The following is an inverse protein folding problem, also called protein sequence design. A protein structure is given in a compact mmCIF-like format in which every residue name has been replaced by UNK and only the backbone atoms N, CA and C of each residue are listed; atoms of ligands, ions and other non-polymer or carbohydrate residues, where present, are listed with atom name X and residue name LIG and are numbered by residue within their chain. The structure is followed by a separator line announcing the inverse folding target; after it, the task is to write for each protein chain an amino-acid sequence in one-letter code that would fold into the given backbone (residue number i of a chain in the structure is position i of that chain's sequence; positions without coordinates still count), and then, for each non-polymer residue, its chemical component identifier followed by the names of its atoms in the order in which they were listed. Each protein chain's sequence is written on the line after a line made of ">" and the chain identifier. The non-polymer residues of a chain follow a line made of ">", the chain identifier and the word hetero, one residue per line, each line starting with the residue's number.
data_IF_168978202187
#
_entry.id   IF_168978202187
#
_cell.length_a   1.000
_cell.length_b   1.000
_cell.length_c   1.000
_cell.angle_alpha   90.00
_cell.angle_beta   90.00
_cell.angle_gamma   90.00
#
_symmetry.space_group_name_H-M   'P 1'
#
loop_
_entity.id
_entity.type
_entity.pdbx_description
1 polymer ?
#
# COMPACT_ATOMS: atom_id res chain seq x y z
N UNK A 1 -19.53 -14.79 6.91
CA UNK A 1 -18.16 -14.19 7.30
C UNK A 1 -17.34 -14.95 8.45
N UNK A 2 -16.14 -15.24 7.22
CA UNK A 2 -15.39 -15.48 8.09
C UNK A 2 -15.09 -15.36 9.95
N UNK A 3 -14.96 -15.88 10.84
CA UNK A 3 -14.46 -15.21 11.98
C UNK A 3 -13.06 -14.68 12.04
N UNK A 4 -12.18 -15.01 11.64
CA UNK A 4 -10.98 -15.25 10.96
C UNK A 4 -10.50 -13.92 11.02
N UNK A 5 -11.40 -13.12 9.46
CA UNK A 5 -11.74 -11.08 9.47
C UNK A 5 -11.20 -10.37 10.58
N UNK A 6 -12.85 -10.92 11.10
CA UNK A 6 -12.91 -9.77 12.37
C UNK A 6 -11.67 -9.57 13.56
N UNK A 7 -11.13 -11.32 13.34
CA UNK A 7 -9.76 -11.10 14.44
C UNK A 7 -8.62 -10.15 14.01
N UNK A 8 -8.20 -10.44 12.54
CA UNK A 8 -7.15 -9.52 12.35
C UNK A 8 -7.33 -8.07 12.94
N UNK A 9 -8.97 -7.09 11.30
CA UNK A 9 -9.78 -6.00 12.05
C UNK A 9 -9.96 -5.77 13.80
N UNK A 10 -10.54 -6.96 14.21
CA UNK A 10 -10.50 -6.45 15.68
C UNK A 10 -8.95 -6.51 16.45
N UNK A 11 -8.51 -6.90 16.43
CA UNK A 11 -6.98 -7.35 16.89
C UNK A 11 -6.36 -6.07 16.93
N UNK A 12 -6.65 -5.02 15.63
CA UNK A 12 -5.84 -3.61 15.37
C UNK A 12 -6.81 -2.73 15.94
N UNK A 13 -7.72 -2.86 16.27
CA UNK A 13 -8.71 -2.06 16.51
C UNK A 13 -8.26 -1.73 18.16
N UNK A 14 -8.48 -3.18 18.65
CA UNK A 14 -7.95 -3.24 20.43
C UNK A 14 -6.28 -2.79 20.17
N UNK A 15 -5.34 -2.91 19.41
CA UNK A 15 -3.89 -2.33 19.64
C UNK A 15 -4.03 -1.37 19.93
N UNK A 16 -4.67 -0.27 18.67
CA UNK A 16 -4.60 0.99 18.74
C UNK A 16 -5.65 1.84 19.74
N UNK A 17 -6.35 1.11 20.31
CA UNK A 17 -7.14 1.36 21.50
C UNK A 17 -6.11 1.52 22.49
N UNK A 18 -4.94 0.35 22.79
CA UNK A 18 -4.84 0.10 24.02
C UNK A 18 -3.22 1.00 23.85
N UNK A 19 -2.75 0.98 22.69
CA UNK A 19 -1.73 2.61 22.53
C UNK A 19 -2.07 3.27 22.90
N UNK A 20 -3.43 4.23 23.09
CA UNK A 20 -4.11 5.78 23.50
C UNK A 20 -4.19 5.99 24.72
N UNK A 21 -4.25 4.21 25.55
CA UNK A 21 -3.91 4.43 26.94
C UNK A 21 -2.44 3.67 27.49
N UNK A 22 -1.66 4.07 26.84
CA UNK A 22 0.07 4.02 27.11
C UNK A 22 0.70 2.92 27.32
N UNK A 23 -0.46 1.71 26.95
CA UNK A 23 -0.08 0.18 26.51
C UNK A 23 -0.26 -0.52 25.28
N UNK A 24 0.78 -0.32 24.54
CA UNK A 24 1.01 -0.18 23.17
C UNK A 24 1.05 -1.93 23.00
N UNK A 25 0.15 -2.88 22.04
CA UNK A 25 0.46 -4.00 21.84
C UNK A 25 0.82 -3.95 20.49
N UNK A 26 2.01 -4.07 20.35
CA UNK A 26 3.44 -3.69 19.17
C UNK A 26 2.99 -4.25 18.16
N UNK A 27 2.93 -6.26 18.66
CA UNK A 27 3.06 -7.06 17.75
C UNK A 27 1.24 -7.11 16.84
N UNK A 28 0.13 -6.62 17.40
CA UNK A 28 -1.00 -6.52 16.74
C UNK A 28 -1.27 -5.11 15.81
N UNK A 29 -0.63 -4.22 16.35
CA UNK A 29 -0.50 -2.74 15.24
C UNK A 29 -0.18 -3.44 13.81
N UNK A 30 0.45 -4.66 13.71
CA UNK A 30 1.11 -4.92 12.38
C UNK A 30 1.01 -6.30 12.06
N UNK A 31 -0.67 -6.67 12.17
CA UNK A 31 -0.34 -8.26 12.21
C UNK A 31 -0.11 -8.81 10.30
N UNK A 32 0.60 -9.78 10.31
CA UNK A 32 0.76 -10.63 9.36
C UNK A 32 -0.38 -11.62 8.81
N UNK A 33 -0.67 -11.90 7.50
CA UNK A 33 -1.38 -13.23 7.53
C UNK A 33 -0.66 -13.99 6.87
N UNK A 34 -0.31 -15.42 7.28
CA UNK A 34 -0.03 -16.08 6.12
C UNK A 34 -0.47 -16.63 4.90
N UNK A 35 -1.71 -16.36 5.61
CA UNK A 35 -2.86 -17.55 4.27
C UNK A 35 -3.11 -16.44 3.05
N UNK A 36 -2.42 -15.02 3.10
CA UNK A 36 -2.95 -13.98 1.80
C UNK A 36 -2.01 -14.85 0.82
N UNK A 37 -2.75 -14.86 -0.37
CA UNK A 37 -2.00 -15.46 -1.48
C UNK A 37 -1.33 -13.85 -2.26
N UNK A 38 -0.61 -13.62 -1.83
CA UNK A 38 0.71 -12.50 -2.24
C UNK A 38 1.49 -12.85 -3.35
N UNK A 39 1.68 -12.33 -4.28
CA UNK A 39 1.87 -12.69 -6.35
C UNK A 39 3.63 -12.36 -5.41
N UNK A 40 4.04 -13.37 -6.04
CA UNK A 40 5.89 -13.69 -5.28
C UNK A 40 7.28 -12.63 -5.74
N UNK A 41 6.61 -11.83 -7.04
CA UNK A 41 7.33 -10.27 -7.45
C UNK A 41 7.03 -9.05 -6.82
N UNK A 42 5.84 -9.00 -5.66
CA UNK A 42 6.15 -7.99 -5.34
C UNK A 42 6.31 -7.93 -3.67
N UNK A 43 7.01 -6.82 -2.95
CA UNK A 43 7.42 -6.93 -1.58
C UNK A 43 6.12 -7.43 -0.88
N UNK A 44 5.87 -8.36 0.34
CA UNK A 44 4.88 -8.67 0.93
C UNK A 44 5.03 -7.58 2.27
N UNK A 45 5.82 -6.70 2.69
CA UNK A 45 6.30 -5.51 3.26
C UNK A 45 5.54 -4.65 2.62
N UNK A 46 5.30 -4.21 1.44
CA UNK A 46 4.53 -3.19 0.34
C UNK A 46 2.73 -3.65 0.53
N UNK A 47 2.72 -4.76 0.32
CA UNK A 47 1.25 -5.03 -0.14
C UNK A 47 0.72 -5.17 1.55
N UNK A 48 1.32 -5.56 2.48
CA UNK A 48 0.39 -5.34 4.07
C UNK A 48 0.71 -3.90 4.18
N UNK A 49 1.26 -3.32 4.36
CA UNK A 49 1.73 -1.62 4.06
C UNK A 49 0.22 -0.68 3.44
N UNK A 50 0.28 -1.18 1.93
CA UNK A 50 -1.48 -0.90 1.72
C UNK A 50 -2.13 -1.31 2.13
N UNK A 51 -2.31 -2.45 2.32
CA UNK A 51 -3.65 -3.10 2.73
C UNK A 51 -3.88 -2.43 3.82
N UNK A 52 -2.91 -2.28 5.69
CA UNK A 52 -3.26 -1.43 6.56
C UNK A 52 -3.82 -0.15 6.48
N UNK A 53 -2.94 0.37 5.30
CA UNK A 53 -3.19 1.99 5.29
C UNK A 53 -4.67 2.20 4.34
N UNK A 54 -5.07 1.25 3.62
CA UNK A 54 -6.31 1.28 3.05
C UNK A 54 -7.53 1.01 3.62
N UNK A 55 -7.30 -0.09 4.46
CA UNK A 55 -8.44 -0.94 4.89
C UNK A 55 -8.93 -1.16 6.76
N UNK A 56 -7.52 -0.90 6.87
CA UNK A 56 -7.11 -1.89 8.35
C UNK A 56 -7.49 -3.12 8.38
N UNK A 57 -7.12 -4.07 7.39
CA UNK A 57 -7.72 -5.44 6.79
C UNK A 57 -8.69 -5.76 7.02
N UNK A 58 -9.60 -4.63 6.91
CA UNK A 58 -11.12 -4.69 6.76
C UNK A 58 -11.94 -5.17 5.11
N UNK A 59 -11.87 -6.53 5.29
CA UNK A 59 -12.38 -7.14 3.76
C UNK A 59 -13.13 -6.36 3.21
N UNK A 60 -14.65 -6.11 3.67
CA UNK A 60 -15.66 -5.11 3.17
C UNK A 60 -15.39 -3.88 3.07
N UNK A 61 -13.98 -3.25 3.34
CA UNK A 61 -14.13 -1.80 3.42
C UNK A 61 -14.82 -1.46 1.76
N UNK A 62 -15.74 0.41 2.15
CA UNK A 62 -15.67 0.62 0.80
C UNK A 62 -15.52 2.10 1.19
N UNK A 63 -14.75 2.79 -0.02
CA UNK A 63 -14.91 4.60 0.28
C UNK A 63 -16.24 4.86 -0.05
N UNK A 64 -15.97 6.40 0.19
CA UNK A 64 -17.02 7.25 -0.22
C UNK A 64 -16.92 7.37 -2.03
N UNK A 65 -15.89 7.31 -2.71
CA UNK A 65 -15.17 7.41 -4.00
C UNK A 65 -15.56 6.20 -4.55
N UNK A 66 -15.86 4.69 -3.94
CA UNK A 66 -16.14 3.60 -4.64
C UNK A 66 -15.15 2.65 -4.76
N UNK A 67 -14.02 2.44 -3.99
CA UNK A 67 -12.75 1.83 -3.53
C UNK A 67 -13.59 0.72 -2.73
N UNK A 68 -13.20 -0.52 -3.45
CA UNK A 68 -13.51 -1.87 -2.54
C UNK A 68 -12.27 -2.75 -2.19
N UNK A 69 -12.77 -3.24 -0.57
CA UNK A 69 -12.13 -4.26 -0.25
C UNK A 69 -10.73 -3.97 0.37
N UNK A 70 -9.91 -5.32 0.78
CA UNK A 70 -8.61 -4.71 1.43
C UNK A 70 -7.27 -3.79 1.28
N UNK A 71 -7.47 -3.84 -0.49
CA UNK A 71 -6.79 -2.94 -1.18
C UNK A 71 -7.28 -1.64 -1.94
N UNK A 72 -8.42 -1.33 -1.65
CA UNK A 72 -9.28 -0.16 -1.91
C UNK A 72 -8.99 -0.16 -3.57
N UNK A 73 -9.55 -1.39 -4.35
CA UNK A 73 -9.59 -0.62 -5.77
C UNK A 73 -10.54 -0.44 -6.22
N UNK A 74 -10.73 0.65 -7.79
CA UNK A 74 -11.46 1.04 -8.13
C UNK A 74 -12.04 -0.01 -8.92
N UNK A 75 -13.08 -0.26 -9.30
CA UNK A 75 -13.60 -0.87 -9.92
C UNK A 75 -13.22 -1.20 -11.36
N UNK A 76 -13.00 0.17 -11.90
CA UNK A 76 -12.43 0.23 -13.57
C UNK A 76 -10.96 -0.37 -13.41
N UNK A 77 -10.21 0.28 -12.55
CA UNK A 77 -8.91 -0.57 -12.13
C UNK A 77 -8.84 -2.00 -12.02
N UNK A 78 -9.74 -2.49 -11.47
CA UNK A 78 -9.77 -3.92 -10.99
C UNK A 78 -10.49 -5.06 -12.36
N UNK A 79 -11.06 -3.99 -13.18
CA UNK A 79 -11.13 -4.65 -14.67
C UNK A 79 -10.30 -4.84 -15.46
N UNK A 80 -9.90 -4.05 -15.16
CA UNK A 80 -8.55 -3.65 -16.14
C UNK A 80 -7.71 -4.78 -15.91
N UNK A 81 -7.34 -4.51 -14.72
CA UNK A 81 -6.57 -5.58 -14.13
C UNK A 81 -6.84 -7.09 -14.33
N UNK A 82 -7.81 -6.99 -13.53
CA UNK A 82 -8.64 -8.83 -14.10
C UNK A 82 -8.12 -9.15 -15.90
N UNK A 83 -8.65 -8.16 -16.92
CA UNK A 83 -8.48 -8.47 -18.15
C UNK A 83 -6.76 -8.78 -18.51
N UNK A 84 -5.40 -7.98 -17.88
CA UNK A 84 -4.58 -8.31 -18.04
C UNK A 84 -4.25 -9.53 -17.33
N UNK A 85 -4.91 -10.08 -16.16
CA UNK A 85 -4.51 -11.27 -15.51
C UNK A 85 -5.23 -12.37 -16.53
N UNK A 86 -6.13 -12.33 -17.48
CA UNK A 86 -7.37 -13.46 -18.07
C UNK A 86 -7.65 -14.01 -17.10
N UNK A 87 -8.32 -13.34 -16.30
CA UNK A 87 -9.52 -13.45 -15.44
C UNK A 87 -10.95 -12.64 -15.40
N UNK A 88 -11.67 -13.89 -15.02
CA UNK A 88 -13.10 -13.00 -15.01
C UNK A 88 -13.42 -11.80 -13.85
N UNK A 89 -13.69 -11.07 -14.26
CA UNK A 89 -14.23 -9.50 -13.61
C UNK A 89 -15.18 -9.72 -12.68
N UNK A 90 -15.02 -9.97 -11.22
CA UNK A 90 -16.55 -9.77 -10.28
C UNK A 90 -16.06 -9.03 -9.47
N UNK A 91 -17.15 -7.98 -9.83
CA UNK A 91 -17.44 -6.42 -8.70
C UNK A 91 -17.29 -7.31 -7.19
N UNK A 92 -18.46 -8.19 -7.09
CA UNK A 92 -18.84 -8.12 -5.86
C UNK A 92 -17.72 -8.96 -4.58
N UNK A 93 -16.71 -9.93 -5.62
CA UNK A 93 -15.23 -10.72 -5.28
C UNK A 93 -14.27 -9.83 -4.28
N UNK A 94 -14.41 -8.23 -5.16
CA UNK A 94 -13.92 -7.54 -4.73
C UNK A 94 -13.96 -7.10 -2.83
N UNK A 95 -15.17 -7.59 -2.45
CA UNK A 95 -15.40 -7.43 -0.66
C UNK A 95 -15.66 -8.79 -0.39
N UNK A 96 -15.86 -9.76 -0.91
CA UNK A 96 -16.22 -11.06 -0.27
C UNK A 96 -14.84 -12.03 -0.19
N UNK A 97 -13.76 -11.64 -1.62
CA UNK A 97 -12.85 -12.97 -1.68
C UNK A 97 -11.81 -11.63 -1.49
N UNK A 98 -10.66 -12.07 -0.34
CA UNK A 98 -9.53 -11.59 -0.03
C UNK A 98 -8.53 -11.99 -0.67
N UNK A 99 -8.24 -12.73 -1.36
CA UNK A 99 -7.19 -13.47 -2.52
C UNK A 99 -7.72 -12.92 -3.70
N UNK A 100 -8.64 -12.69 -3.88
CA UNK A 100 -8.88 -12.38 -5.54
C UNK A 100 -8.69 -10.45 -5.45
N UNK A 101 -9.28 -9.99 -4.35
CA UNK A 101 -8.68 -8.29 -4.18
C UNK A 101 -7.43 -8.41 -3.94
N UNK A 102 -6.51 -9.33 -3.28
CA UNK A 102 -5.20 -8.94 -2.59
C UNK A 102 -4.57 -8.91 -4.11
N UNK A 103 -4.94 -9.93 -5.13
CA UNK A 103 -4.52 -11.29 -6.29
C UNK A 103 -4.13 -9.38 -7.22
N UNK A 104 -5.80 -8.80 -7.43
CA UNK A 104 -5.40 -7.75 -8.58
C UNK A 104 -4.85 -6.04 -8.03
N UNK A 105 -4.57 -6.04 -6.44
CA UNK A 105 -3.81 -4.86 -6.11
C UNK A 105 -2.66 -5.35 -5.92
N UNK A 106 -1.90 -6.39 -5.55
CA UNK A 106 -0.90 -6.78 -6.00
C UNK A 106 -0.07 -6.32 -7.19
N UNK A 107 -1.22 -6.78 -8.16
CA UNK A 107 -0.51 -6.97 -9.50
C UNK A 107 -0.71 -5.49 -10.06
N UNK A 108 -1.81 -4.59 -9.45
CA UNK A 108 -1.63 -3.38 -10.22
C UNK A 108 -0.52 -2.71 -9.18
N UNK A 109 0.27 -2.91 -8.32
CA UNK A 109 1.09 -2.30 -7.26
C UNK A 109 2.85 -2.70 -8.32
N UNK A 110 2.59 -4.05 -8.59
CA UNK A 110 3.51 -4.67 -9.81
C UNK A 110 3.86 -3.58 -11.25
N UNK A 111 2.54 -3.32 -11.30
CA UNK A 111 2.72 -2.51 -12.48
C UNK A 111 2.92 -1.32 -12.59
N UNK A 112 2.58 -0.97 -11.36
CA UNK A 112 3.04 0.78 -10.83
C UNK A 112 4.78 0.94 -10.63
N UNK A 113 5.11 -0.35 -9.78
CA UNK A 113 6.82 -0.33 -9.67
C UNK A 113 7.52 -0.65 -11.01
N UNK A 114 7.23 -1.10 -11.67
CA UNK A 114 7.71 -1.25 -12.96
C UNK A 114 7.67 -0.15 -13.58
N UNK A 115 6.19 0.63 -13.62
CA UNK A 115 6.02 2.13 -15.08
C UNK A 115 7.37 2.90 -14.04
N UNK A 116 7.35 2.95 -12.76
CA UNK A 116 8.12 4.32 -11.82
C UNK A 116 9.41 3.49 -11.85
N UNK A 117 10.26 2.55 -12.28
CA UNK A 117 11.43 1.80 -12.48
C UNK A 117 11.79 1.21 -10.34
N UNK A 118 10.44 1.24 -9.95
CA UNK A 118 11.19 0.46 -8.79
C UNK A 118 11.04 1.71 -7.58
N UNK A 119 10.62 2.91 -8.12
CA UNK A 119 10.35 4.21 -6.91
C UNK A 119 8.98 3.82 -6.07
N UNK A 120 9.37 3.26 -5.12
CA UNK A 120 8.43 3.36 -3.94
C UNK A 120 7.40 4.57 -3.75
N UNK A 121 7.79 5.49 -3.31
CA UNK A 121 7.61 6.87 -3.70
C UNK A 121 6.01 7.60 -4.56
N UNK A 122 6.98 7.31 -5.90
CA UNK A 122 5.95 7.16 -7.30
C UNK A 122 4.80 6.70 -7.30
N UNK A 123 5.08 5.20 -7.05
CA UNK A 123 4.44 4.29 -7.16
C UNK A 123 3.46 4.41 -5.73
N UNK A 124 3.30 4.68 -4.96
CA UNK A 124 2.28 5.37 -3.79
C UNK A 124 1.58 6.40 -4.15
N UNK A 125 2.34 7.28 -4.65
CA UNK A 125 1.70 8.47 -5.28
C UNK A 125 0.79 8.15 -6.09
N UNK A 126 1.10 7.30 -7.24
CA UNK A 126 0.07 7.13 -8.42
C UNK A 126 -1.02 5.99 -7.91
N UNK A 127 -0.94 5.34 -6.86
CA UNK A 127 -1.66 4.59 -6.51
C UNK A 127 -3.17 5.19 -5.73
N UNK A 128 -2.20 6.06 -4.90
CA UNK A 128 -3.46 6.99 -4.00
C UNK A 128 -4.56 7.58 -4.90
N UNK A 129 -3.33 8.64 -5.86
CA UNK A 129 -3.91 9.80 -6.25
C UNK A 129 -4.49 9.43 -8.07
N UNK A 130 -3.85 8.26 -8.51
CA UNK A 130 -3.53 7.91 -9.68
C UNK A 130 -2.97 8.79 -10.57
N UNK A 131 -2.54 8.02 -11.64
CA UNK A 131 -1.23 8.33 -12.50
C UNK A 131 -1.21 9.39 -13.23
N UNK A 132 -2.45 9.79 -13.49
CA UNK A 132 -2.78 11.11 -14.39
C UNK A 132 -2.49 12.21 -13.46
N UNK A 133 -2.59 12.53 -12.16
CA UNK A 133 -2.33 13.44 -11.49
C UNK A 133 -0.28 13.71 -11.00
N UNK A 134 -0.18 12.09 -10.60
CA UNK A 134 1.05 12.08 -10.36
C UNK A 134 2.02 12.79 -11.65
N UNK A 135 1.54 12.52 -12.90
CA UNK A 135 1.99 13.08 -14.16
C UNK A 135 2.09 14.46 -14.10
N UNK A 136 0.96 15.16 -13.68
CA UNK A 136 1.01 16.51 -13.54
C UNK A 136 2.29 17.10 -12.55
N UNK A 137 2.15 16.07 -11.35
CA UNK A 137 2.90 16.21 -10.27
C UNK A 137 4.74 16.90 -10.58
N UNK A 138 5.05 15.63 -11.82
CA UNK A 138 6.42 15.35 -12.09
C UNK A 138 6.64 16.44 -13.09
N UNK A 139 5.59 17.02 -13.81
CA UNK A 139 5.80 18.13 -14.97
C UNK A 139 5.89 19.17 -14.12
N UNK A 140 5.62 19.69 -12.88
CA UNK A 140 5.60 21.17 -12.29
C UNK A 140 6.78 20.73 -11.51
N UNK A 141 6.67 19.75 -10.57
CA UNK A 141 7.97 19.91 -9.89
C UNK A 141 9.23 18.93 -9.84
N UNK A 142 9.42 18.24 -10.88
CA UNK A 142 10.38 18.02 -11.51
C UNK A 142 10.11 16.14 -10.94
N UNK A 143 11.20 15.70 -11.58
CA UNK A 143 11.07 13.90 -11.31
C UNK A 143 12.38 13.87 -9.86
N UNK A 144 11.87 13.20 -8.80
CA UNK A 144 12.40 13.69 -7.54
C UNK A 144 13.55 11.88 -7.62
N UNK A 145 13.67 11.19 -8.65
CA UNK A 145 14.48 10.27 -9.02
C UNK A 145 16.01 11.02 -9.70
N UNK A 146 15.84 12.38 -9.98
CA UNK A 146 17.01 13.07 -11.02
C UNK A 146 17.47 13.24 -9.78
N UNK A 147 18.71 13.92 -10.39
CA UNK A 147 19.61 14.58 -9.43
C UNK A 147 19.51 15.96 -9.49
N UNK A 148 19.30 16.23 -7.87
CA UNK A 148 19.42 18.04 -7.53
C UNK A 148 17.89 18.07 -6.67
N UNK A 149 16.73 16.90 -7.15
CA UNK A 149 15.92 16.88 -6.37
C UNK A 149 15.67 16.11 -4.85
N UNK A 150 15.25 17.09 -3.94
CA UNK A 150 14.87 16.01 -2.77
C UNK A 150 13.81 15.76 -2.78
N UNK A 151 14.15 14.21 -2.18
CA UNK A 151 12.46 13.38 -2.63
C UNK A 151 11.80 13.44 -1.51
N UNK A 152 12.46 14.11 -0.43
CA UNK A 152 11.50 14.09 0.95
C UNK A 152 10.68 15.92 0.79
N UNK A 153 11.42 16.79 0.68
CA UNK A 153 10.83 17.95 -0.21
C UNK A 153 10.06 17.28 -1.51
N UNK A 154 10.28 16.64 -2.05
CA UNK A 154 9.65 16.66 -3.25
C UNK A 154 8.03 16.02 -2.82
N UNK A 155 7.78 15.28 -2.17
CA UNK A 155 6.91 14.67 -1.14
C UNK A 155 5.44 15.67 -0.54
N UNK A 156 6.83 16.24 0.17
CA UNK A 156 5.64 17.81 1.13
C UNK A 156 5.45 18.84 0.15
N UNK A 157 5.85 18.72 -0.96
CA UNK A 157 5.06 19.61 -1.98
C UNK A 157 3.93 18.81 -3.09
N UNK A 158 3.58 17.88 -2.72
CA UNK A 158 2.20 17.11 -3.45
C UNK A 158 1.39 17.77 -2.95
N UNK A 159 0.62 18.80 -3.52
CA UNK A 159 -0.80 19.38 -3.53
C UNK A 159 -1.50 18.88 -2.19
N UNK A 160 -1.40 17.56 -2.33
CA UNK A 160 -3.08 16.72 -1.51
C UNK A 160 -2.43 16.16 -0.07
N UNK A 161 -2.51 16.76 0.76
CA UNK A 161 -2.63 16.69 1.66
C UNK A 161 -2.65 14.96 2.01
N UNK A 162 -3.76 14.49 1.56
CA UNK A 162 -3.94 13.09 2.15
C UNK A 162 -3.30 12.20 1.73
N UNK A 163 -2.37 12.64 -0.21
CA UNK A 163 -1.55 11.67 -0.56
C UNK A 163 -0.15 11.41 0.09
N UNK A 164 0.52 13.23 0.67
CA UNK A 164 1.45 13.20 1.19
C UNK A 164 1.49 12.13 2.60
N UNK A 165 0.67 12.24 3.45
CA UNK A 165 0.02 11.52 4.47
C UNK A 165 -0.09 10.08 4.35
N UNK A 166 -0.36 9.57 3.61
CA UNK A 166 -0.70 8.29 2.64
C UNK A 166 1.01 7.39 2.31
N UNK A 167 1.48 8.40 1.64
CA UNK A 167 3.07 7.81 0.69
C UNK A 167 4.19 8.16 2.68
N UNK A 168 4.02 8.46 3.61
CA UNK A 168 4.65 8.61 4.54
C UNK A 168 4.54 7.72 5.13
N UNK A 169 2.95 7.34 5.89
CA UNK A 169 2.50 6.28 6.82
C UNK A 169 2.39 4.81 5.89
N UNK A 170 2.32 4.70 4.64
CA UNK A 170 2.92 3.53 3.76
C UNK A 170 4.41 3.17 4.05
N UNK A 171 5.25 4.02 3.80
CA UNK A 171 7.02 4.14 4.07
C UNK A 171 6.87 3.68 5.10
N UNK A 172 6.90 3.63 6.31
CA UNK A 172 6.64 3.86 7.42
C UNK A 172 6.60 2.15 7.95
N UNK A 173 5.43 1.77 7.28
CA UNK A 173 4.81 0.37 7.62
C UNK A 173 5.42 -0.09 7.06
N UNK A 174 6.23 0.17 5.68
CA UNK A 174 7.13 -0.96 5.09
C UNK A 174 8.25 -1.33 6.15
N UNK A 175 8.65 -0.27 6.45
CA UNK A 175 9.84 -0.48 7.17
C UNK A 175 9.68 -1.67 8.24
N UNK A 176 8.67 -1.19 8.86
CA UNK A 176 8.47 -2.27 10.34
C UNK A 176 7.96 -3.56 9.75
N UNK A 177 7.35 -3.81 8.69
CA UNK A 177 6.61 -5.24 8.42
C UNK A 177 8.08 -5.97 7.89
N UNK A 178 9.19 -5.45 7.03
CA UNK A 178 10.19 -5.65 6.94
C UNK A 178 11.00 -6.32 7.67
N UNK A 179 11.37 -5.22 9.21
CA UNK A 179 11.77 -5.90 10.13
C UNK A 179 11.04 -7.27 10.76
N UNK A 180 9.78 -6.87 10.56
CA UNK A 180 9.08 -8.09 11.36
C UNK A 180 8.83 -9.14 10.47
N UNK A 181 9.13 -9.07 9.03
CA UNK A 181 9.28 -10.26 8.59
C UNK A 181 10.94 -10.90 8.60
N UNK A 182 11.64 -10.35 8.28
CA UNK A 182 12.90 -10.65 8.19
C UNK A 182 13.25 -11.01 9.71
N UNK A 183 13.08 -10.97 10.29
CA UNK A 183 13.70 -10.52 12.23
C UNK A 183 15.07 -9.79 12.24
N UNK A 184 15.03 -9.41 11.49
CA UNK A 184 16.30 -8.27 11.22
C UNK A 184 16.30 -6.66 11.47
N UNK A 185 16.84 -6.22 11.83
CA UNK A 185 16.68 -4.45 12.08
C UNK A 185 18.07 -3.89 11.56
N UNK A 186 17.85 -4.16 9.75
CA UNK A 186 19.05 -4.06 8.88
C UNK A 186 18.45 -2.57 9.28
N UNK A 187 19.17 -0.95 9.65
CA UNK A 187 18.95 0.17 9.03
C UNK A 187 18.81 0.24 7.46
N UNK A 188 18.02 0.23 6.70
CA UNK A 188 17.86 0.37 5.18
C UNK A 188 18.30 1.63 5.03
N UNK A 189 19.22 1.40 4.13
CA UNK A 189 19.76 2.81 2.67
C UNK A 189 17.96 3.53 2.30
N UNK A 190 17.85 4.61 3.09
CA UNK A 190 16.17 4.66 2.96
C UNK A 190 16.34 5.03 1.20
N UNK A 191 17.14 5.87 0.81
CA UNK A 191 17.05 6.40 -0.32
C UNK A 191 17.23 5.54 -1.61
N UNK A 192 17.86 4.64 -1.35
CA UNK A 192 17.77 2.74 -2.54
C UNK A 192 16.75 2.46 -2.20
N UNK A 193 16.04 2.29 -1.22
CA UNK A 193 14.95 1.36 -0.99
C UNK A 193 13.53 1.98 -0.98
N UNK A 194 13.44 3.34 -1.29
CA UNK A 194 12.38 3.78 -1.47
C UNK A 194 11.91 4.88 -2.59
N UNK A 195 13.18 5.39 -3.36
CA UNK A 195 13.67 6.22 -4.28
C UNK A 195 13.83 5.40 -5.81
N UNK A 196 14.29 4.17 -5.42
CA UNK A 196 14.66 3.05 -6.53
C UNK A 196 16.49 3.54 -7.22
N UNK A 197 17.19 4.75 -6.87
CA UNK A 197 18.71 4.67 -7.86
C UNK A 197 19.72 5.22 -6.30
N UNK A 198 20.94 5.13 -6.51
CA UNK A 198 21.57 5.78 -6.32
C UNK A 198 21.71 7.35 -5.98
N UNK A 199 21.77 8.12 -4.85
CA UNK A 199 22.14 9.44 -4.69
C UNK A 199 23.61 9.57 -5.60
#
# INVERSE_FOLDING_TARGET
>A
MCIRDRFIKGSLTVAKKSTEKGTPLHSELFPTNKDFAFDQNVDKSLVLSVIRQESEFFRAAKSRTGALGLMQLMPNTAKEVARKLKIKYQKSKLITDENYNIRLGSYYLKYLLKRYEGSKVLTLAAYNAGPANLKKWLSNMGDPRKKGIDPLVWIELIPYPETRNYIKRVLEAVWIYDTKISGSIEKPNLAKKYFGHRF
#
